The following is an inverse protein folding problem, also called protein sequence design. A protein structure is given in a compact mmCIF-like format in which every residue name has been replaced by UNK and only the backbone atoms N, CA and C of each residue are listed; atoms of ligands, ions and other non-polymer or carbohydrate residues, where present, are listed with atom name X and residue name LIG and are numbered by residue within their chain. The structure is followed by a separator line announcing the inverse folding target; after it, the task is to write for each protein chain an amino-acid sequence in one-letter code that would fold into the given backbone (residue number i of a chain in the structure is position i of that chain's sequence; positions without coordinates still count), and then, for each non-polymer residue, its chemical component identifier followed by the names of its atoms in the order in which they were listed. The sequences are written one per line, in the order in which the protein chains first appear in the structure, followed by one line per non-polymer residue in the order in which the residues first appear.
data_IF_533380019155
#
_entry.id   IF_533380019155
#
_cell.length_a   1.000
_cell.length_b   1.000
_cell.length_c   1.000
_cell.angle_alpha   90.00
_cell.angle_beta   90.00
_cell.angle_gamma   90.00
#
_symmetry.space_group_name_H-M   'P 1'
#
loop_
_entity.id
_entity.type
_entity.pdbx_description
1 polymer ?
#
# COMPACT_ATOMS: atom_id res chain seq x y z
N UNK A 1 29.10 18.29 -32.98
CA UNK A 1 27.82 17.27 -33.66
C UNK A 1 27.07 17.24 -32.34
N UNK A 2 27.53 16.82 -30.99
CA UNK A 2 26.16 16.67 -30.04
C UNK A 2 26.08 18.05 -29.13
N UNK A 3 26.95 18.84 -29.10
CA UNK A 3 26.74 20.41 -28.62
C UNK A 3 25.83 21.28 -29.21
N UNK A 4 26.12 20.78 -30.68
CA UNK A 4 24.83 21.81 -31.49
C UNK A 4 23.72 21.19 -31.76
N UNK A 5 23.16 20.18 -31.04
CA UNK A 5 21.85 19.41 -31.14
C UNK A 5 21.12 19.85 -29.70
N UNK A 6 22.06 19.96 -28.64
CA UNK A 6 21.61 20.31 -27.02
C UNK A 6 21.30 21.89 -27.15
N UNK A 7 22.07 22.52 -28.48
CA UNK A 7 21.96 24.07 -28.18
C UNK A 7 20.58 24.42 -28.68
N UNK A 8 20.34 23.45 -30.05
CA UNK A 8 19.10 23.39 -30.62
C UNK A 8 17.96 23.24 -30.20
N UNK A 9 17.75 22.24 -29.41
CA UNK A 9 17.07 21.70 -28.49
C UNK A 9 16.23 22.62 -27.71
N UNK A 10 17.77 23.21 -26.85
CA UNK A 10 17.35 24.63 -25.95
C UNK A 10 16.75 25.71 -26.32
N UNK A 11 17.09 25.92 -27.82
CA UNK A 11 16.60 27.39 -28.82
C UNK A 11 14.88 27.30 -28.80
N UNK A 12 14.74 25.56 -29.40
CA UNK A 12 13.18 25.14 -29.89
C UNK A 12 12.43 25.12 -28.40
N UNK A 13 13.00 24.75 -27.35
CA UNK A 13 12.01 24.95 -25.92
C UNK A 13 11.90 26.25 -25.66
N UNK A 14 12.92 27.12 -25.87
CA UNK A 14 12.66 28.39 -25.18
C UNK A 14 11.57 29.31 -26.42
N UNK A 15 12.08 28.93 -27.62
CA UNK A 15 10.60 29.57 -28.65
C UNK A 15 9.23 29.01 -28.54
N UNK A 16 9.34 27.95 -27.86
CA UNK A 16 7.85 27.30 -27.42
C UNK A 16 7.34 28.16 -26.11
N UNK A 17 7.64 28.65 -25.21
CA UNK A 17 7.81 29.42 -24.33
C UNK A 17 7.35 30.72 -24.67
N UNK A 18 7.85 31.36 -25.56
CA UNK A 18 7.34 32.82 -25.72
C UNK A 18 6.21 32.77 -26.95
N UNK A 19 5.86 31.49 -27.40
CA UNK A 19 4.88 31.62 -27.88
C UNK A 19 3.46 31.35 -27.23
N UNK A 20 3.92 31.60 -25.61
CA UNK A 20 2.50 31.22 -24.61
C UNK A 20 2.10 32.16 -23.96
N UNK A 21 3.29 33.25 -24.17
CA UNK A 21 2.28 34.90 -23.64
C UNK A 21 1.17 34.84 -24.42
N UNK A 22 -0.35 34.07 -24.33
CA UNK A 22 -1.25 34.53 -24.73
C UNK A 22 -1.89 35.45 -23.89
N UNK A 23 -2.05 37.11 -23.88
CA UNK A 23 -2.69 38.13 -22.96
C UNK A 23 -3.66 37.60 -23.01
N UNK A 24 -4.54 36.98 -21.46
CA UNK A 24 -5.88 36.76 -21.31
C UNK A 24 -6.14 37.88 -20.95
N UNK A 25 -7.33 38.61 -21.64
CA UNK A 25 -8.27 39.92 -20.99
C UNK A 25 -8.93 39.08 -19.73
N UNK A 26 -8.87 39.56 -19.01
CA UNK A 26 -9.78 39.26 -17.90
C UNK A 26 -11.38 39.87 -18.21
N UNK A 27 -11.94 39.07 -18.35
CA UNK A 27 -13.37 39.33 -18.51
C UNK A 27 -14.06 39.45 -17.71
N UNK A 28 -13.97 40.77 -16.69
CA UNK A 28 -14.83 41.43 -15.81
C UNK A 28 -15.89 41.11 -15.17
N UNK A 29 -16.88 40.21 -16.14
CA UNK A 29 -18.08 40.13 -16.07
C UNK A 29 -18.27 38.74 -16.05
N UNK A 30 -17.55 38.15 -15.85
CA UNK A 30 -17.77 36.21 -15.52
C UNK A 30 -18.44 36.35 -13.95
N UNK A 31 -19.34 35.86 -13.58
CA UNK A 31 -19.97 35.97 -12.24
C UNK A 31 -19.02 35.04 -11.51
N UNK A 32 -18.35 35.41 -11.08
CA UNK A 32 -17.82 34.85 -9.21
C UNK A 32 -18.27 33.42 -9.22
N UNK A 33 -17.58 32.50 -9.78
CA UNK A 33 -18.13 30.86 -9.29
C UNK A 33 -19.03 31.23 -7.40
N UNK A 34 -20.30 30.61 -7.31
CA UNK A 34 -20.31 30.84 -6.23
C UNK A 34 -19.63 29.95 -5.14
N UNK A 35 -19.13 30.21 -3.87
CA UNK A 35 -17.82 29.70 -3.50
C UNK A 35 -18.25 28.37 -3.16
N UNK A 36 -17.85 27.02 -4.00
CA UNK A 36 -17.62 25.68 -3.48
C UNK A 36 -17.34 26.25 -1.53
N UNK A 37 -18.24 25.45 -1.10
CA UNK A 37 -17.71 25.38 0.57
C UNK A 37 -16.84 25.08 0.79
N UNK A 38 -15.90 26.47 1.38
CA UNK A 38 -14.95 26.00 1.78
C UNK A 38 -14.67 24.97 2.90
N UNK A 39 -15.04 24.10 2.90
CA UNK A 39 -14.90 23.15 4.51
C UNK A 39 -13.55 22.87 4.44
N UNK A 40 -13.57 23.90 6.09
CA UNK A 40 -11.83 24.10 6.71
C UNK A 40 -11.45 22.37 6.48
N UNK A 41 -10.22 22.41 6.75
CA UNK A 41 -9.97 20.80 7.02
C UNK A 41 -10.04 20.45 7.97
N UNK A 42 -10.76 19.38 8.22
CA UNK A 42 -10.96 19.16 9.71
C UNK A 42 -9.24 18.44 10.35
N UNK A 43 -8.88 18.54 11.45
CA UNK A 43 -7.63 18.71 11.84
C UNK A 43 -7.51 17.23 11.25
N UNK A 44 -6.51 16.38 11.34
CA UNK A 44 -5.93 14.95 11.13
C UNK A 44 -6.46 14.53 12.94
N UNK A 45 -7.09 13.38 12.55
CA UNK A 45 -7.31 12.34 14.23
C UNK A 45 -6.22 12.04 14.77
N UNK A 46 -6.43 11.92 16.06
CA UNK A 46 -4.69 11.61 16.80
C UNK A 46 -4.42 10.47 16.97
N UNK A 47 -3.20 9.95 16.40
CA UNK A 47 -2.96 9.07 15.85
C UNK A 47 -2.46 8.05 17.92
N UNK A 48 -2.60 8.99 18.66
CA UNK A 48 -2.16 8.28 20.10
C UNK A 48 -3.65 8.26 20.64
N UNK A 49 -4.77 8.01 20.00
CA UNK A 49 -6.01 8.01 20.56
C UNK A 49 -6.40 6.28 19.85
N UNK A 50 -5.87 5.34 18.78
CA UNK A 50 -6.16 4.78 18.72
C UNK A 50 -5.68 3.67 19.73
N UNK A 51 -6.52 2.38 19.74
CA UNK A 51 -6.30 1.51 20.43
C UNK A 51 -4.61 0.69 20.48
N UNK A 52 -4.43 0.73 21.34
CA UNK A 52 -2.96 0.28 21.26
C UNK A 52 -2.88 -1.49 21.81
N UNK A 53 -1.55 -1.43 20.85
CA UNK A 53 -1.64 -3.08 21.43
C UNK A 53 -0.06 -3.33 21.17
N UNK A 54 0.22 -3.73 22.52
CA UNK A 54 1.63 -4.20 22.47
C UNK A 54 2.61 -5.74 22.10
N UNK A 55 3.44 -5.08 20.98
CA UNK A 55 4.56 -5.94 20.47
C UNK A 55 5.62 -6.53 20.93
N UNK A 56 4.92 -7.33 21.59
CA UNK A 56 6.20 -8.43 22.25
C UNK A 56 7.28 -8.87 21.40
N UNK A 57 8.85 -9.23 21.83
CA UNK A 57 9.55 -9.88 21.03
C UNK A 57 9.26 -11.20 20.26
N UNK A 58 8.29 -11.76 21.73
CA UNK A 58 7.57 -13.23 21.53
C UNK A 58 6.70 -13.53 19.91
N UNK A 59 5.61 -12.35 20.26
CA UNK A 59 4.77 -12.42 18.87
C UNK A 59 6.06 -11.37 17.42
N UNK A 60 6.25 -10.89 17.56
CA UNK A 60 7.14 -10.61 16.25
C UNK A 60 8.16 -11.87 15.63
N UNK A 61 8.38 -12.60 16.79
CA UNK A 61 9.38 -13.67 16.12
C UNK A 61 8.35 -14.72 15.67
N UNK A 62 7.13 -14.85 16.42
CA UNK A 62 6.05 -15.70 15.88
C UNK A 62 5.57 -15.64 14.84
N UNK A 63 5.13 -14.15 14.42
CA UNK A 63 4.71 -13.41 13.21
C UNK A 63 5.52 -13.86 11.91
N UNK A 64 6.72 -13.74 12.06
CA UNK A 64 8.16 -13.76 11.47
C UNK A 64 8.06 -12.40 11.05
N UNK A 65 8.03 -11.38 12.31
CA UNK A 65 7.86 -9.99 11.72
C UNK A 65 9.94 -9.73 11.99
N UNK A 66 11.33 -9.51 11.32
CA UNK A 66 12.54 -9.85 11.46
C UNK A 66 12.57 -8.17 10.86
N UNK A 67 11.92 -7.44 10.92
CA UNK A 67 12.52 -6.00 10.46
C UNK A 67 11.53 -4.89 11.45
N UNK A 68 11.25 -5.42 12.66
CA UNK A 68 10.60 -4.58 13.76
C UNK A 68 11.84 -4.30 14.67
N UNK A 69 13.30 -5.08 14.50
CA UNK A 69 14.60 -4.40 15.21
C UNK A 69 15.40 -4.27 14.23
N UNK A 70 16.72 -4.29 14.42
CA UNK A 70 17.94 -3.95 13.78
C UNK A 70 18.80 -5.30 13.70
N UNK A 71 17.74 -6.69 13.74
CA UNK A 71 18.67 -7.38 13.19
C UNK A 71 19.30 -7.65 11.67
N UNK A 72 19.85 -8.65 11.48
CA UNK A 72 20.86 -8.51 10.23
C UNK A 72 20.15 -9.37 9.50
N UNK A 73 18.71 -10.19 9.49
CA UNK A 73 17.80 -10.59 8.55
C UNK A 73 17.37 -9.93 7.93
N UNK A 74 17.18 -8.33 7.70
CA UNK A 74 16.00 -7.05 7.38
C UNK A 74 17.01 -6.70 6.04
N UNK A 75 18.32 -7.21 6.24
CA UNK A 75 19.05 -6.35 4.93
C UNK A 75 17.70 -6.66 3.32
N UNK A 76 17.46 -7.74 2.97
CA UNK A 76 16.39 -7.99 2.09
C UNK A 76 14.80 -7.07 1.63
N UNK A 77 14.48 -6.98 2.96
CA UNK A 77 13.23 -5.82 3.58
C UNK A 77 13.83 -4.50 3.50
N UNK A 78 14.71 -4.06 4.52
CA UNK A 78 15.07 -2.86 3.84
C UNK A 78 15.61 -2.36 2.49
N UNK A 79 16.18 -3.24 1.53
CA UNK A 79 16.38 -2.44 -0.18
C UNK A 79 14.72 -2.55 -0.65
N UNK A 80 14.32 -3.63 -0.24
CA UNK A 80 13.10 -3.83 -1.04
C UNK A 80 12.12 -2.28 -0.03
N UNK A 81 12.32 -2.08 1.02
CA UNK A 81 11.69 -0.80 1.54
C UNK A 81 12.26 0.48 0.42
N UNK A 82 13.11 0.86 0.45
CA UNK A 82 13.82 1.81 0.04
C UNK A 82 13.51 1.57 -1.31
N UNK A 83 13.63 1.01 -2.37
CA UNK A 83 12.85 1.15 -3.36
C UNK A 83 11.45 1.22 -3.62
N UNK A 84 10.83 0.45 -3.02
CA UNK A 84 9.21 0.99 -2.59
C UNK A 84 8.89 2.05 -2.54
N UNK A 85 9.48 3.01 -1.24
CA UNK A 85 9.43 4.50 -1.21
C UNK A 85 9.98 5.30 -2.27
N UNK A 86 10.99 4.92 -2.47
CA UNK A 86 11.38 6.03 -3.73
C UNK A 86 11.01 6.23 -5.09
N UNK A 87 9.63 4.86 -5.23
CA UNK A 87 8.91 4.59 -6.71
C UNK A 87 7.82 5.44 -6.12
N UNK A 88 7.39 4.96 -4.96
CA UNK A 88 5.79 5.62 -4.25
C UNK A 88 6.30 6.71 -4.42
N UNK A 89 7.35 7.85 -3.74
CA UNK A 89 7.62 9.16 -3.52
C UNK A 89 8.18 9.75 -5.15
N UNK A 90 8.05 9.47 -5.76
CA UNK A 90 8.67 9.80 -7.19
C UNK A 90 7.22 9.98 -8.15
N UNK A 91 6.28 9.22 -7.72
CA UNK A 91 4.80 8.96 -8.77
C UNK A 91 3.64 9.84 -8.00
N UNK A 92 4.49 9.74 -6.58
CA UNK A 92 3.09 10.18 -5.80
C UNK A 92 2.31 9.85 -5.33
N UNK A 93 2.70 8.22 -5.25
CA UNK A 93 1.63 7.35 -4.39
C UNK A 93 1.61 7.14 -3.50
N UNK A 94 0.63 6.68 -2.62
CA UNK A 94 -0.17 6.50 -1.29
C UNK A 94 -0.39 4.95 -0.85
N UNK A 95 -0.69 4.45 -2.01
CA UNK A 95 -1.53 3.15 -1.85
C UNK A 95 -1.24 2.07 -2.51
N UNK A 96 -0.34 0.87 -1.76
CA UNK A 96 0.29 -0.30 -2.40
C UNK A 96 -0.54 -1.80 -2.23
N UNK A 97 -0.87 -2.53 -3.08
CA UNK A 97 -1.19 -3.61 -2.97
C UNK A 97 0.07 -4.46 -2.77
N UNK A 98 -0.50 -5.35 -1.70
CA UNK A 98 0.51 -6.83 -1.79
C UNK A 98 -0.08 -8.04 -2.48
N UNK A 99 -0.10 -8.75 -3.46
CA UNK A 99 -0.42 -10.26 -3.56
C UNK A 99 0.38 -10.97 -3.67
N UNK A 100 -0.22 -12.48 -4.34
CA UNK A 100 0.91 -13.39 -4.91
C UNK A 100 0.20 -13.68 -6.38
N UNK A 101 1.19 -15.13 -6.62
CA UNK A 101 0.68 -16.25 -8.02
C UNK A 101 -0.29 -16.85 -7.49
N UNK A 102 -0.08 -17.44 -6.48
CA UNK A 102 -0.61 -18.42 -5.52
C UNK A 102 -0.71 -18.40 -4.09
N UNK A 103 -1.41 -19.46 -3.15
CA UNK A 103 -1.60 -19.56 -1.76
C UNK A 103 0.01 -19.89 -1.41
N UNK A 104 -0.11 -19.38 0.22
CA UNK A 104 1.27 -19.89 0.64
C UNK A 104 2.55 -19.49 0.49
N UNK A 105 2.78 -18.07 -0.85
CA UNK A 105 3.72 -17.55 -0.82
C UNK A 105 4.81 -16.61 -0.08
N UNK A 106 3.77 -16.29 0.98
CA UNK A 106 4.39 -15.34 1.73
C UNK A 106 4.14 -14.04 1.46
N UNK A 107 2.59 -13.65 1.18
CA UNK A 107 1.93 -12.46 0.85
C UNK A 107 2.05 -11.48 2.19
N UNK A 108 1.19 -11.99 3.28
CA UNK A 108 0.72 -11.07 4.55
C UNK A 108 2.03 -11.19 5.30
N UNK A 109 3.44 -12.13 5.14
CA UNK A 109 4.69 -11.64 5.87
C UNK A 109 5.57 -10.92 5.17
N UNK A 110 4.83 -10.17 3.84
CA UNK A 110 5.90 -9.79 2.89
C UNK A 110 5.16 -8.14 3.60
N UNK A 111 4.41 -8.16 3.53
CA UNK A 111 2.92 -7.07 3.85
C UNK A 111 3.45 -6.54 5.35
N UNK A 112 3.50 -7.44 6.05
CA UNK A 112 4.07 -7.13 7.79
C UNK A 112 5.43 -6.59 7.82
N UNK A 113 6.09 -7.13 7.39
CA UNK A 113 7.51 -7.08 7.51
C UNK A 113 7.76 -5.53 6.84
N UNK A 114 6.94 -5.47 5.64
CA UNK A 114 7.78 -3.76 4.80
C UNK A 114 6.79 -3.02 5.75
N UNK A 115 5.71 -2.89 6.32
CA UNK A 115 5.28 -2.12 7.72
C UNK A 115 5.50 -1.68 8.38
N UNK A 116 6.52 -2.91 9.27
CA UNK A 116 7.37 -2.47 10.15
C UNK A 116 8.91 -2.17 9.82
N UNK A 117 9.40 -2.75 8.94
CA UNK A 117 10.46 -1.42 8.39
C UNK A 117 10.06 -0.20 7.21
N UNK A 118 9.14 0.15 6.96
CA UNK A 118 8.41 1.44 6.71
C UNK A 118 8.26 2.44 8.47
N UNK A 119 7.65 1.46 9.81
CA UNK A 119 7.72 2.18 10.66
C UNK A 119 9.08 2.59 11.37
N UNK A 120 9.89 2.30 10.93
CA UNK A 120 11.64 2.79 11.17
C UNK A 120 11.84 4.11 11.38
N UNK A 121 11.44 4.39 10.35
CA UNK A 121 11.27 6.00 9.63
C UNK A 121 10.19 6.66 10.49
N UNK A 122 10.31 7.08 11.34
CA UNK A 122 9.23 7.97 12.66
C UNK A 122 8.32 8.94 11.85
N UNK A 123 8.55 9.62 10.49
CA UNK A 123 8.20 10.20 10.48
C UNK A 123 7.06 9.99 9.10
N UNK A 124 7.34 8.41 8.85
CA UNK A 124 5.85 7.98 8.10
C UNK A 124 5.22 7.85 9.11
N UNK A 125 4.08 7.78 8.44
CA UNK A 125 2.51 7.21 8.66
C UNK A 125 2.26 6.19 7.87
N UNK A 126 1.98 4.70 8.13
CA UNK A 126 1.83 3.84 7.91
C UNK A 126 0.42 2.63 8.11
N UNK A 127 -0.61 2.52 7.62
CA UNK A 127 -1.20 2.31 7.81
C UNK A 127 -1.23 0.28 6.90
N UNK A 128 -1.88 -0.24 6.93
CA UNK A 128 -1.26 -1.91 6.83
C UNK A 128 -3.28 -2.57 7.20
N UNK A 129 -4.09 -2.53 6.11
CA UNK A 129 -5.09 -2.86 6.02
C UNK A 129 -5.10 -4.77 5.34
N UNK A 130 -5.64 -5.72 5.97
CA UNK A 130 -6.04 -6.91 5.65
C UNK A 130 -7.25 -6.64 4.92
N UNK A 131 -6.97 -7.06 2.86
CA UNK A 131 -7.79 -6.99 2.37
C UNK A 131 -8.47 -8.47 1.92
N UNK A 132 -7.56 -9.40 2.50
CA UNK A 132 -7.80 -10.45 2.41
C UNK A 132 -9.32 -11.39 3.06
N UNK A 133 -10.13 -11.22 2.81
CA UNK A 133 -11.26 -10.89 3.43
C UNK A 133 -11.66 -12.34 3.72
N UNK A 134 -10.83 -13.39 2.76
CA UNK A 134 -11.45 -14.91 2.41
C UNK A 134 -10.74 -15.35 3.46
N UNK A 135 -9.38 -15.25 3.85
CA UNK A 135 -8.65 -15.82 4.48
C UNK A 135 -7.69 -14.91 5.34
N UNK A 136 -8.54 -14.06 6.47
CA UNK A 136 -7.75 -13.60 7.24
C UNK A 136 -6.75 -13.65 8.03
N UNK A 137 -5.35 -13.16 8.43
CA UNK A 137 -4.46 -14.01 9.30
C UNK A 137 -3.62 -12.67 10.06
N UNK A 138 -4.31 -11.36 9.86
CA UNK A 138 -3.15 -10.43 10.92
C UNK A 138 -3.92 -10.56 11.73
N UNK A 139 -4.75 -10.76 12.05
CA UNK A 139 -5.41 -10.40 13.94
C UNK A 139 -4.74 -11.60 14.19
N UNK A 140 -4.56 -12.74 13.93
CA UNK A 140 -4.07 -14.41 14.53
C UNK A 140 -2.58 -13.92 14.94
N UNK A 141 -1.96 -14.13 13.37
CA UNK A 141 -0.72 -13.70 13.68
C UNK A 141 -0.03 -12.46 14.75
N UNK A 142 -0.78 -11.20 14.50
CA UNK A 142 0.05 -10.46 15.65
C UNK A 142 -1.16 -10.28 16.59
N UNK A 143 -1.73 -11.13 17.32
CA UNK A 143 -2.51 -11.31 18.43
C UNK A 143 -3.40 -9.76 18.79
N UNK A 144 -3.76 -9.45 17.38
CA UNK A 144 -4.74 -8.00 17.87
C UNK A 144 -6.03 -8.65 17.99
N UNK A 145 -6.50 -7.74 18.65
CA UNK A 145 -7.87 -7.90 18.87
C UNK A 145 -9.42 -6.56 18.80
N UNK A 146 -9.24 -6.38 17.45
CA UNK A 146 -9.83 -5.31 16.95
C UNK A 146 -11.41 -5.24 17.12
N UNK A 147 -12.20 -4.47 16.87
CA UNK A 147 -13.32 -4.01 17.54
C UNK A 147 -14.10 -4.59 16.36
N UNK A 148 -13.94 -4.56 15.20
CA UNK A 148 -13.83 -4.58 13.49
C UNK A 148 -12.98 -5.20 12.77
N UNK A 149 -13.20 -5.41 11.84
CA UNK A 149 -12.24 -5.50 10.74
C UNK A 149 -12.59 -4.63 9.18
N UNK A 150 -11.97 -5.14 7.98
CA UNK A 150 -12.01 -3.99 7.35
C UNK A 150 -13.23 -4.43 6.53
N UNK A 151 -13.72 -5.61 6.22
CA UNK A 151 -15.18 -5.90 6.10
C UNK A 151 -16.21 -5.25 6.90
N UNK A 152 -16.04 -4.79 7.97
CA UNK A 152 -17.31 -3.94 8.76
C UNK A 152 -17.04 -2.61 8.47
N UNK A 153 -16.27 -2.21 8.23
CA UNK A 153 -15.60 -0.84 8.03
C UNK A 153 -17.02 -0.54 6.51
N UNK A 154 -16.36 -1.44 5.67
CA UNK A 154 -16.92 -1.38 4.29
C UNK A 154 -18.74 -1.65 4.10
N UNK A 155 -18.79 -2.70 5.43
CA UNK A 155 -20.33 -2.19 5.44
C UNK A 155 -20.93 -1.42 6.07
N UNK A 156 -20.04 -0.16 7.12
CA UNK A 156 -20.52 1.11 8.23
C UNK A 156 -21.32 0.09 9.16
N UNK A 157 -21.00 -1.19 9.21
CA UNK A 157 -21.58 -1.52 11.03
C UNK A 157 -20.19 -1.27 12.05
N UNK A 158 -18.91 -0.85 11.77
CA UNK A 158 -18.20 -0.51 13.02
C UNK A 158 -17.17 0.94 12.21
N UNK A 159 -16.89 1.71 13.04
CA UNK A 159 -16.08 2.86 12.63
C UNK A 159 -14.74 2.57 11.93
N UNK A 160 -14.04 3.06 11.19
CA UNK A 160 -13.04 2.74 11.14
C UNK A 160 -11.60 3.04 12.63
N UNK A 161 -12.17 4.20 13.16
CA UNK A 161 -11.21 4.30 14.34
C UNK A 161 -10.91 3.20 15.49
N UNK A 162 -12.30 2.75 15.52
CA UNK A 162 -12.67 1.29 16.35
C UNK A 162 -11.74 -0.08 16.07
N UNK A 163 -11.66 0.22 14.42
CA UNK A 163 -11.24 -0.98 13.81
C UNK A 163 -9.68 -0.81 13.50
N UNK A 164 -9.13 0.58 14.01
CA UNK A 164 -7.61 0.00 13.68
C UNK A 164 -6.92 0.25 14.81
N UNK A 165 -5.89 -0.84 14.95
CA UNK A 165 -4.90 -0.96 16.26
C UNK A 165 -3.62 -0.71 15.85
N UNK A 166 -3.33 0.12 16.76
CA UNK A 166 -1.76 0.84 16.61
C UNK A 166 -1.08 -0.24 17.03
N UNK A 167 0.17 -0.40 16.51
CA UNK A 167 0.95 -1.29 17.10
C UNK A 167 2.60 -0.80 17.18
N UNK A 168 2.68 0.23 16.80
CA UNK A 168 3.75 1.50 16.44
C UNK A 168 3.38 2.97 16.71
N UNK A 169 4.43 3.65 16.95
CA UNK A 169 3.76 5.25 17.41
C UNK A 169 2.89 5.58 15.80
N UNK A 170 3.69 5.04 14.87
CA UNK A 170 3.88 5.51 12.93
C UNK A 170 2.94 4.28 12.34
N UNK A 171 2.56 3.60 12.99
CA UNK A 171 2.27 2.20 12.20
C UNK A 171 0.72 1.46 13.17
N UNK A 172 -0.17 1.45 12.28
CA UNK A 172 -1.64 0.95 12.61
C UNK A 172 -1.67 0.26 11.68
N UNK A 173 -2.77 -1.13 12.34
CA UNK A 173 -3.30 -2.22 11.57
C UNK A 173 -5.00 -2.28 11.35
N UNK A 174 -5.38 -1.94 10.47
CA UNK A 174 -6.70 -3.03 10.24
C UNK A 174 -6.70 -4.16 9.71
N UNK A 175 -7.44 -5.04 10.99
CA UNK A 175 -7.27 -6.56 10.45
C UNK A 175 -8.24 -7.57 10.45
N UNK A 176 -8.89 -8.28 10.50
CA UNK A 176 -10.44 -8.76 10.37
C UNK A 176 -10.06 -10.15 11.19
N UNK A 177 -10.92 -10.51 12.33
CA UNK A 177 -11.26 -11.16 13.38
C UNK A 177 -11.28 -12.51 12.18
N UNK A 178 -12.61 -12.16 11.92
CA UNK A 178 -13.53 -13.68 11.33
C UNK A 178 -13.28 -13.43 8.94
N UNK A 179 -13.47 -14.32 9.01
CA UNK A 179 -14.18 -14.70 7.33
C UNK A 179 -15.77 -14.16 6.63
N UNK A 180 -15.22 -12.85 5.90
CA UNK A 180 -16.52 -12.82 5.07
C UNK A 180 -16.95 -13.58 3.31
N UNK A 181 -18.12 -14.27 3.75
CA UNK A 181 -18.02 -15.10 2.71
C UNK A 181 -18.60 -14.09 1.70
N UNK A 182 -18.71 -12.96 1.72
CA UNK A 182 -19.51 -11.93 0.47
C UNK A 182 -17.98 -11.15 -0.25
N UNK A 183 -17.12 -11.44 -0.02
CA UNK A 183 -15.65 -10.65 0.15
C UNK A 183 -15.10 -10.09 -1.25
N UNK A 184 -15.74 -10.69 -2.97
CA UNK A 184 -15.82 -9.84 -3.70
C UNK A 184 -16.40 -9.23 -4.24
N UNK A 185 -17.96 -9.04 -3.67
CA UNK A 185 -18.84 -7.71 -3.63
C UNK A 185 -18.24 -6.91 -2.66
N UNK A 186 -17.71 -7.16 -1.76
CA UNK A 186 -17.36 -5.80 -0.69
C UNK A 186 -16.52 -5.21 -1.53
N UNK A 187 -15.45 -5.53 -2.12
CA UNK A 187 -14.42 -5.41 -2.63
C UNK A 187 -14.33 -4.90 -3.54
N UNK A 188 -15.33 -5.27 -4.21
CA UNK A 188 -16.20 -4.59 -5.95
C UNK A 188 -17.05 -3.17 -5.42
N UNK A 189 -17.65 -3.04 -4.12
CA UNK A 189 -18.39 -2.22 -4.10
C UNK A 189 -17.91 -0.81 -3.84
N UNK A 190 -18.89 0.28 -5.17
CA UNK A 190 -18.66 1.53 -4.77
C UNK A 190 -18.40 2.25 -3.76
N UNK A 191 -18.52 2.04 -2.39
CA UNK A 191 -18.06 2.17 -1.22
C UNK A 191 -16.78 2.56 -1.03
N UNK A 192 -16.09 1.71 -1.72
CA UNK A 192 -14.95 1.22 -1.32
C UNK A 192 -13.64 2.47 -1.38
N UNK A 193 -13.65 3.13 -2.32
CA UNK A 193 -13.11 4.36 -2.79
C UNK A 193 -13.73 5.22 -1.36
N UNK A 194 -14.13 5.85 -1.65
CA UNK A 194 -15.26 6.28 -0.34
C UNK A 194 -14.38 6.17 0.92
N UNK A 195 -14.71 5.25 1.66
CA UNK A 195 -13.96 4.70 2.71
C UNK A 195 -12.47 4.83 2.99
N UNK A 196 -11.96 4.25 1.69
CA UNK A 196 -10.30 4.71 1.56
C UNK A 196 -10.36 6.16 1.89
N UNK A 197 -10.87 7.69 1.15
CA UNK A 197 -10.68 8.66 1.03
C UNK A 197 -11.09 9.13 2.66
N UNK A 198 -11.95 8.22 3.18
CA UNK A 198 -12.29 8.91 4.66
C UNK A 198 -10.96 8.74 5.54
N UNK A 199 -10.78 7.63 5.57
CA UNK A 199 -9.43 7.13 6.22
C UNK A 199 -8.10 8.14 6.08
N UNK A 200 -8.07 8.50 4.49
CA UNK A 200 -7.08 9.49 4.40
C UNK A 200 -7.27 10.93 4.67
N UNK A 201 -8.32 10.97 4.64
CA UNK A 201 -8.61 12.50 5.42
C UNK A 201 -8.28 12.94 6.89
N UNK A 202 -8.60 11.64 7.72
CA UNK A 202 -8.60 11.31 8.96
C UNK A 202 -7.31 11.08 9.75
N UNK A 203 -6.32 10.38 8.90
CA UNK A 203 -5.40 9.93 9.48
C UNK A 203 -4.27 10.31 8.72
N UNK A 204 -4.21 10.83 7.89
CA UNK A 204 -3.57 11.65 6.68
C UNK A 204 -1.95 10.38 6.54
N UNK A 205 -2.44 9.58 6.49
CA UNK A 205 -1.23 8.43 5.81
C UNK A 205 -0.12 8.30 4.83
N UNK A 206 1.14 8.52 5.27
CA UNK A 206 2.20 8.37 3.81
C UNK A 206 1.86 7.37 3.17
N UNK A 207 1.35 6.25 3.55
CA UNK A 207 1.53 5.26 3.06
C UNK A 207 0.34 4.22 3.67
N UNK A 208 -0.30 3.33 2.79
CA UNK A 208 -1.18 2.23 3.33
C UNK A 208 -1.24 1.01 2.49
N UNK A 209 -0.44 0.05 3.37
CA UNK A 209 -0.59 -1.08 2.40
C UNK A 209 -1.55 -2.23 2.35
N UNK A 210 -1.89 -3.11 1.21
CA UNK A 210 -3.07 -3.63 1.70
C UNK A 210 -2.54 -5.53 0.98
N UNK A 211 -3.03 -6.01 2.00
CA UNK A 211 -2.80 -7.87 1.93
C UNK A 211 -3.88 -8.52 1.64
N UNK A 212 -3.86 -8.49 0.16
CA UNK A 212 -4.65 -8.93 -0.79
C UNK A 212 -4.47 -10.49 -0.76
N UNK A 213 -5.92 -11.25 -1.34
CA UNK A 213 -5.64 -12.30 -1.31
C UNK A 213 -4.46 -12.85 -3.22
N UNK A 214 -4.35 -14.15 -3.13
CA UNK A 214 -3.58 -14.55 -4.18
C UNK A 214 -4.19 -14.12 -5.40
N UNK A 215 -4.03 -13.75 -6.55
CA UNK A 215 -4.16 -12.89 -7.81
C UNK A 215 -5.27 -14.31 -8.48
N UNK A 216 -4.31 -15.39 -8.55
CA UNK A 216 -4.95 -16.48 -9.38
C UNK A 216 -5.89 -17.52 -8.72
N UNK A 217 -6.21 -16.95 -7.13
CA UNK A 217 -7.43 -17.80 -6.93
C UNK A 217 -8.28 -17.11 -6.54
N UNK A 218 -8.68 -15.93 -6.73
CA UNK A 218 -9.54 -15.30 -6.25
C UNK A 218 -9.68 -13.73 -6.76
N UNK A 219 -11.14 -13.33 -7.51
CA UNK A 219 -11.47 -12.12 -8.33
C UNK A 219 -11.44 -10.95 -7.62
N UNK A 220 -11.17 -11.16 -5.94
CA UNK A 220 -11.63 -10.14 -5.25
C UNK A 220 -9.99 -9.59 -5.53
N UNK A 221 -9.03 -9.64 -5.67
CA UNK A 221 -7.81 -9.04 -6.10
C UNK A 221 -7.94 -8.03 -7.41
N UNK A 222 -8.32 -8.76 -8.63
CA UNK A 222 -8.51 -8.52 -9.34
C UNK A 222 -10.01 -6.73 -9.34
N UNK A 223 -10.85 -6.92 -8.10
CA UNK A 223 -11.57 -5.73 -8.15
C UNK A 223 -10.83 -4.90 -7.24
N UNK A 224 -10.15 -5.44 -6.55
CA UNK A 224 -9.33 -4.18 -5.41
C UNK A 224 -8.63 -3.90 -6.39
N UNK A 225 -7.53 -4.02 -7.20
CA UNK A 225 -6.41 -3.38 -7.94
C UNK A 225 -6.96 -2.00 -8.45
N UNK A 226 -8.10 -1.46 -8.79
CA UNK A 226 -8.58 0.01 -9.55
C UNK A 226 -8.72 0.60 -7.92
N UNK A 227 -8.10 0.56 -6.98
CA UNK A 227 -8.55 1.31 -5.35
C UNK A 227 -7.19 1.90 -5.05
N UNK A 228 -5.79 0.96 -5.76
CA UNK A 228 -5.10 1.30 -5.13
C UNK A 228 -3.75 2.00 -6.29
N UNK A 229 -2.93 2.45 -6.01
CA UNK A 229 -1.94 3.58 -7.15
C UNK A 229 -1.06 2.06 -7.65
N UNK A 230 -0.86 1.20 -7.03
CA UNK A 230 0.32 0.01 -7.44
C UNK A 230 0.18 -1.40 -6.96
N UNK A 231 1.09 -2.08 -7.46
CA UNK A 231 0.88 -3.17 -6.54
C UNK A 231 2.18 -4.21 -6.24
N UNK A 232 2.69 -4.86 -5.63
CA UNK A 232 4.11 -5.88 -5.48
C UNK A 232 3.53 -7.02 -5.81
N UNK A 233 3.64 -8.05 -6.43
CA UNK A 233 3.57 -9.48 -6.75
C UNK A 233 4.75 -10.38 -5.82
N UNK A 234 4.38 -11.06 -5.12
CA UNK A 234 4.86 -11.66 -4.15
C UNK A 234 5.11 -13.38 -5.02
N UNK A 235 6.12 -14.08 -5.36
CA UNK A 235 6.44 -15.42 -5.88
C UNK A 235 7.47 -16.08 -5.34
N UNK A 236 6.90 -17.76 -4.90
CA UNK A 236 7.80 -18.19 -4.72
C UNK A 236 8.54 -19.33 -5.45
N UNK A 237 9.89 -19.49 -4.61
CA UNK A 237 11.26 -19.90 -5.60
C UNK A 237 10.62 -21.56 -5.79
N UNK A 238 9.84 -21.97 -4.79
CA UNK A 238 9.36 -23.60 -5.08
C UNK A 238 8.67 -23.87 -5.65
N UNK A 239 7.71 -23.10 -5.72
CA UNK A 239 6.16 -23.23 -6.39
C UNK A 239 5.93 -22.38 -7.51
N UNK A 240 5.98 -21.28 -7.47
CA UNK A 240 5.74 -20.53 -8.60
C UNK A 240 6.37 -20.50 -10.33
N UNK A 241 5.87 -20.65 -11.00
CA UNK A 241 6.17 -20.81 -12.45
C UNK A 241 6.63 -19.70 -13.18
N UNK A 242 7.52 -19.48 -14.35
CA UNK A 242 7.17 -17.90 -15.18
C UNK A 242 6.07 -18.02 -15.74
N UNK A 243 5.72 -18.60 -15.81
CA UNK A 243 4.29 -18.29 -16.88
C UNK A 243 3.24 -18.09 -15.65
N UNK A 244 3.38 -18.47 -14.72
CA UNK A 244 2.26 -17.68 -13.48
C UNK A 244 2.99 -16.07 -13.30
N UNK A 245 3.92 -15.89 -12.86
CA UNK A 245 4.53 -15.27 -12.93
C UNK A 245 3.83 -13.86 -14.24
N UNK A 246 4.35 -14.17 -15.56
CA UNK A 246 3.57 -13.33 -16.98
C UNK A 246 2.49 -13.06 -16.60
N UNK A 247 1.45 -14.13 -16.35
CA UNK A 247 0.11 -14.56 -16.37
C UNK A 247 -0.01 -12.88 -14.91
N UNK A 248 0.26 -12.80 -13.98
CA UNK A 248 0.21 -12.15 -13.43
C UNK A 248 0.06 -10.74 -13.41
N UNK A 249 1.67 -10.93 -13.98
CA UNK A 249 1.90 -9.36 -14.52
C UNK A 249 1.35 -8.80 -15.79
N UNK A 250 1.12 -9.46 -16.38
CA UNK A 250 -0.27 -9.06 -17.04
C UNK A 250 -1.62 -8.48 -16.60
N UNK A 251 -1.98 -9.19 -15.35
CA UNK A 251 -3.59 -8.99 -15.07
C UNK A 251 -2.86 -7.70 -14.09
N UNK A 252 -2.05 -7.52 -12.94
CA UNK A 252 -2.04 -6.29 -12.20
C UNK A 252 -1.56 -5.38 -13.40
N UNK A 253 -0.82 -4.74 -14.75
CA UNK A 253 -0.62 -3.99 -15.43
C UNK A 253 -1.56 -3.49 -16.07
N UNK A 254 -2.19 -4.21 -16.14
CA UNK A 254 -3.86 -3.94 -17.11
C UNK A 254 -4.41 -2.99 -15.94
N UNK A 255 -4.66 -3.00 -15.10
CA UNK A 255 -5.14 -2.53 -13.90
C UNK A 255 -4.45 -1.58 -12.81
N UNK A 256 -2.75 -1.50 -12.69
CA UNK A 256 -2.41 -0.64 -11.37
C UNK A 256 -1.12 -1.04 -11.92
N UNK A 257 -0.41 0.14 -11.42
CA UNK A 257 1.22 0.06 -11.88
C UNK A 257 1.77 -1.35 -11.04
N UNK A 258 2.81 -2.11 -11.49
CA UNK A 258 3.47 -3.11 -11.16
C UNK A 258 4.63 -2.12 -10.74
N UNK A 259 5.29 -2.29 -9.18
CA UNK A 259 6.22 -1.75 -8.55
C UNK A 259 7.37 -2.87 -8.39
N UNK A 260 6.93 -4.29 -8.78
CA UNK A 260 7.76 -5.12 -8.77
C UNK A 260 7.45 -6.47 -8.21
N UNK A 261 8.55 -7.70 -8.60
CA UNK A 261 8.31 -9.14 -8.05
C UNK A 261 9.09 -9.29 -7.16
N UNK A 262 8.75 -9.67 -5.84
CA UNK A 262 9.67 -10.38 -4.67
C UNK A 262 9.81 -11.92 -4.83
N UNK A 263 10.94 -12.27 -5.23
CA UNK A 263 11.46 -14.36 -5.15
C UNK A 263 11.24 -14.15 -3.61
N UNK A 264 10.32 -14.86 -3.25
CA UNK A 264 10.30 -15.40 -1.67
C UNK A 264 11.06 -16.89 -1.18
N UNK A 265 10.86 -16.68 -0.19
CA UNK A 265 11.14 -18.58 0.06
C UNK A 265 12.63 -19.06 -0.80
N UNK A 266 13.02 -18.18 -1.65
CA UNK A 266 14.67 -18.84 -2.46
C UNK A 266 15.95 -18.80 -1.30
N UNK A 267 16.25 -20.49 -1.30
CA UNK A 267 17.70 -20.60 -0.67
C UNK A 267 18.74 -20.91 -1.38
N UNK A 268 19.38 -19.97 -1.24
CA UNK A 268 20.75 -20.25 -1.83
C UNK A 268 21.85 -21.35 -1.56
N UNK A 269 21.49 -22.00 -2.74
CA UNK A 269 22.27 -23.19 -2.77
C UNK A 269 24.03 -22.85 -2.57
N UNK A 270 24.29 -23.35 -1.26
CA UNK A 270 25.86 -23.02 -0.78
C UNK A 270 26.21 -22.19 0.66
N UNK A 271 24.45 -21.46 0.68
CA UNK A 271 25.07 -20.62 1.72
C UNK A 271 25.31 -21.26 3.25
N UNK A 272 26.40 -21.87 3.50
CA UNK A 272 26.24 -22.41 5.05
C UNK A 272 26.65 -20.97 6.23
N UNK A 273 26.11 -21.29 7.15
CA UNK A 273 25.74 -20.06 8.04
C UNK A 273 27.41 -19.62 8.30
N UNK A 274 27.96 -18.27 7.79
CA UNK A 274 28.55 -17.86 8.00
C UNK A 274 28.86 -16.26 7.23
N UNK A 275 28.59 -15.69 8.74
CA UNK A 275 28.95 -14.05 8.82
C UNK A 275 28.05 -14.26 10.18
#
# INVERSE_FOLDING_TARGET
MAVERVQSAIARARAQRAGLETVYEVDDDLPLAEDEDFIEPTPPEDWSALPKSGMTARILDRARIVTAGLAHHSTAFDMMRTKVLQRMKTEGWKRIAITSADSACGKSMVAMNLAFSLSRQQELRTILVEADLRRPSLAKAMRLSPQGGFAEVLRREVSFPKSLVRVRENLAVLANRERSPSSAELLHGDGVPGVLKEIERAYRPDMMIFDLPPLMLADDTLAFLGNVDCALLVTSAEHTTAAQVDACVREISDRTALVGVVLNKYRAAGAASGY
#
